data_IF_998755642913
#
_entry.id   IF_998755642913
#
_cell.length_a   1.000
_cell.length_b   1.000
_cell.length_c   1.000
_cell.angle_alpha   90.00
_cell.angle_beta   90.00
_cell.angle_gamma   90.00
#
_symmetry.space_group_name_H-M   'P 1'
#
loop_
_entity.id
_entity.type
_entity.pdbx_description
1 polymer ?
#
# COMPACT_ATOMS: atom_id res chain seq x y z
N UNK A 1 14.62 -30.90 10.32
CA UNK A 1 14.43 -30.91 8.75
C UNK A 1 12.84 -30.05 8.67
N UNK A 2 13.18 -29.61 7.97
CA UNK A 2 11.69 -28.22 7.73
C UNK A 2 10.71 -29.04 6.83
N UNK A 3 9.51 -30.05 6.69
CA UNK A 3 8.45 -30.41 5.50
C UNK A 3 7.95 -29.02 5.30
N UNK A 4 7.69 -28.63 3.67
CA UNK A 4 7.42 -27.51 3.19
C UNK A 4 6.36 -28.11 2.36
N UNK A 5 4.71 -27.42 2.35
CA UNK A 5 3.65 -27.59 2.23
C UNK A 5 3.23 -26.73 1.13
N UNK A 6 3.65 -26.60 -0.12
CA UNK A 6 2.75 -25.92 -1.03
C UNK A 6 1.41 -25.83 -1.17
N UNK A 7 0.12 -25.38 -0.85
CA UNK A 7 -0.83 -25.60 -1.10
C UNK A 7 -1.64 -24.50 -2.45
N UNK A 8 -1.61 -25.23 -3.47
CA UNK A 8 -2.63 -24.28 -4.62
C UNK A 8 -4.38 -24.27 -4.10
N UNK A 9 -4.73 -23.68 -3.54
CA UNK A 9 -5.96 -23.18 -3.30
C UNK A 9 -6.40 -22.32 -4.51
N UNK A 10 -7.16 -22.34 -5.42
CA UNK A 10 -7.58 -21.55 -6.52
C UNK A 10 -8.87 -21.04 -5.70
N UNK A 11 -9.69 -21.71 -5.64
CA UNK A 11 -10.98 -20.50 -4.93
C UNK A 11 -11.37 -21.72 -3.67
N UNK A 12 -12.18 -21.12 -2.89
CA UNK A 12 -13.30 -21.89 -1.79
C UNK A 12 -14.63 -20.83 -1.53
N UNK A 13 -15.65 -21.69 -2.12
CA UNK A 13 -17.08 -21.07 -1.78
C UNK A 13 -17.66 -21.86 -0.60
N UNK A 14 -18.06 -21.29 0.76
CA UNK A 14 -18.49 -21.84 1.87
C UNK A 14 -20.00 -21.18 1.92
N UNK A 15 -20.98 -22.08 1.83
CA UNK A 15 -21.99 -21.69 2.39
C UNK A 15 -22.84 -22.26 3.31
N UNK A 16 -22.87 -21.04 4.47
CA UNK A 16 -23.50 -21.29 5.61
C UNK A 16 -24.79 -20.30 5.91
N UNK A 17 -25.55 -20.92 6.93
CA UNK A 17 -26.22 -19.92 7.28
C UNK A 17 -25.83 -19.16 8.83
N UNK A 18 -26.32 -17.78 8.59
CA UNK A 18 -25.91 -16.45 9.67
C UNK A 18 -25.96 -16.84 11.57
N UNK A 19 -25.19 -18.00 11.21
CA UNK A 19 -24.68 -17.74 13.25
C UNK A 19 -23.55 -18.93 13.11
N UNK A 20 -22.61 -18.85 13.41
CA UNK A 20 -21.57 -19.86 13.97
C UNK A 20 -20.41 -20.02 13.21
N UNK A 21 -19.86 -20.89 13.51
CA UNK A 21 -18.35 -21.87 13.21
C UNK A 21 -18.54 -22.22 11.89
N UNK A 22 -17.64 -22.21 10.94
CA UNK A 22 -17.68 -23.14 9.95
C UNK A 22 -16.27 -23.78 9.53
N UNK A 23 -16.41 -25.37 9.39
CA UNK A 23 -15.39 -26.32 8.89
C UNK A 23 -15.31 -26.09 7.57
N UNK A 24 -14.39 -25.70 6.67
CA UNK A 24 -13.96 -25.84 5.07
C UNK A 24 -13.52 -27.26 5.17
N UNK A 25 -13.54 -28.61 4.28
CA UNK A 25 -12.50 -29.12 4.43
C UNK A 25 -12.19 -29.74 2.71
N UNK A 26 -10.70 -29.50 2.78
CA UNK A 26 -9.95 -29.54 1.07
C UNK A 26 -9.63 -30.85 0.96
N UNK A 27 -9.94 -31.52 -0.02
CA UNK A 27 -9.78 -33.07 -0.14
C UNK A 27 -8.39 -32.81 -0.98
N UNK A 28 -7.44 -32.08 -0.67
CA UNK A 28 -6.26 -32.26 -1.84
C UNK A 28 -4.95 -33.02 -0.69
N UNK A 29 -4.07 -33.51 -1.37
CA UNK A 29 -3.12 -34.26 -0.85
C UNK A 29 -2.28 -32.71 -0.01
N UNK A 30 -1.66 -32.69 1.08
CA UNK A 30 -2.22 -33.11 2.30
C UNK A 30 -3.56 -32.09 2.77
N UNK A 31 -4.31 -33.37 3.55
CA UNK A 31 -6.05 -32.73 3.64
C UNK A 31 -5.80 -31.59 4.66
N UNK A 32 -6.13 -30.42 4.23
CA UNK A 32 -6.47 -29.02 4.88
C UNK A 32 -7.57 -29.05 5.69
N UNK A 33 -7.95 -28.69 6.71
CA UNK A 33 -9.24 -28.53 7.32
C UNK A 33 -9.21 -26.40 7.76
N UNK A 34 -10.06 -25.79 7.24
CA UNK A 34 -10.04 -24.57 7.72
C UNK A 34 -11.62 -24.30 8.61
N UNK A 35 -11.01 -23.40 9.43
CA UNK A 35 -12.19 -22.96 10.70
C UNK A 35 -12.58 -21.34 9.90
N UNK A 36 -14.09 -21.02 10.04
CA UNK A 36 -13.94 -19.60 9.80
C UNK A 36 -14.63 -19.60 10.75
N UNK A 37 -15.04 -18.31 11.16
CA UNK A 37 -16.58 -17.60 12.04
C UNK A 37 -16.98 -15.93 11.27
N UNK A 38 -18.05 -16.44 12.04
CA UNK A 38 -18.80 -14.93 11.12
C UNK A 38 -19.02 -14.02 12.44
N UNK A 39 -18.97 -12.78 12.31
CA UNK A 39 -18.86 -11.54 13.38
C UNK A 39 -19.93 -10.67 13.02
N UNK A 40 -20.67 -9.97 13.94
CA UNK A 40 -21.14 -8.10 13.41
C UNK A 40 -20.56 -7.44 13.69
N UNK A 41 -19.71 -6.71 13.26
CA UNK A 41 -19.49 -5.51 13.48
C UNK A 41 -20.67 -4.43 13.94
N UNK A 42 -20.37 -4.16 15.29
CA UNK A 42 -21.06 -3.12 15.53
C UNK A 42 -21.06 -1.57 14.86
N UNK A 43 -20.14 -1.45 14.69
CA UNK A 43 -19.40 0.18 14.43
C UNK A 43 -19.77 0.27 12.66
N UNK A 44 -19.81 -1.05 12.12
CA UNK A 44 -20.09 -1.18 10.71
C UNK A 44 -21.56 -1.44 10.19
N UNK A 45 -21.79 -2.51 11.21
CA UNK A 45 -23.62 -2.72 10.98
C UNK A 45 -23.17 -3.70 9.91
N UNK A 46 -22.24 -4.10 9.78
CA UNK A 46 -21.96 -5.14 8.96
C UNK A 46 -21.72 -6.66 9.42
N UNK A 47 -21.72 -7.68 8.70
CA UNK A 47 -21.36 -9.45 9.25
C UNK A 47 -20.18 -9.03 8.43
N UNK A 48 -18.62 -9.73 8.71
CA UNK A 48 -17.65 -10.03 8.10
C UNK A 48 -17.32 -11.39 9.33
N UNK A 49 -17.04 -12.30 7.87
CA UNK A 49 -16.31 -13.36 7.99
C UNK A 49 -14.60 -13.44 8.47
N UNK A 50 -14.23 -14.15 9.31
CA UNK A 50 -12.39 -14.67 9.60
C UNK A 50 -12.08 -15.42 9.38
N UNK A 51 -11.22 -16.29 8.82
CA UNK A 51 -10.39 -17.82 9.37
C UNK A 51 -9.80 -17.42 10.33
N UNK A 52 -10.16 -18.15 11.39
CA UNK A 52 -9.82 -18.59 12.67
C UNK A 52 -8.50 -19.44 12.99
N UNK A 53 -8.63 -20.56 12.23
CA UNK A 53 -7.36 -21.62 12.15
C UNK A 53 -7.72 -22.08 10.57
N UNK A 54 -6.47 -22.52 10.45
CA UNK A 54 -6.06 -23.92 9.43
C UNK A 54 -5.25 -25.62 9.82
N UNK A 55 -5.79 -25.94 9.66
CA UNK A 55 -5.52 -27.42 9.97
C UNK A 55 -4.82 -28.06 9.37
N UNK A 56 -3.91 -28.63 9.22
CA UNK A 56 -2.85 -29.51 8.49
C UNK A 56 -2.69 -30.94 8.86
N UNK A 57 -3.98 -31.73 8.27
CA UNK A 57 -3.67 -33.02 9.04
C UNK A 57 -2.74 -34.02 7.69
N UNK A 58 -2.03 -34.51 8.53
CA UNK A 58 -0.66 -35.54 7.87
C UNK A 58 -0.61 -36.77 8.81
N UNK A 59 -0.21 -37.80 8.26
CA UNK A 59 0.33 -38.89 8.45
C UNK A 59 -0.97 -39.76 9.13
N UNK A 60 -2.46 -39.35 8.83
CA UNK A 60 -3.68 -39.74 9.29
C UNK A 60 -4.29 -39.71 10.22
N UNK A 61 -3.50 -39.54 11.37
CA UNK A 61 -3.70 -38.89 12.83
C UNK A 61 -2.73 -37.72 13.64
N UNK A 62 -2.41 -37.03 12.93
CA UNK A 62 -1.83 -35.91 13.19
C UNK A 62 -1.89 -34.76 12.62
N UNK A 63 -2.07 -33.48 13.32
CA UNK A 63 -2.70 -32.40 13.21
C UNK A 63 -2.01 -31.37 13.62
N UNK A 64 -0.90 -30.37 12.05
CA UNK A 64 -0.97 -28.82 12.57
C UNK A 64 -1.57 -28.45 12.48
N UNK A 65 -1.70 -27.53 13.42
CA UNK A 65 -2.64 -26.23 13.28
C UNK A 65 -2.10 -25.17 13.63
N UNK A 66 -2.59 -24.48 12.62
CA UNK A 66 -2.11 -23.05 12.42
C UNK A 66 -3.49 -21.51 12.74
N UNK A 67 -3.12 -20.53 13.51
CA UNK A 67 -4.10 -19.85 13.66
C UNK A 67 -3.92 -18.82 12.55
N UNK A 68 -4.80 -17.84 11.99
CA UNK A 68 -5.01 -16.75 11.26
C UNK A 68 -5.45 -15.61 11.64
N UNK A 69 -4.46 -14.37 11.59
CA UNK A 69 -4.53 -13.05 12.10
C UNK A 69 -4.95 -12.21 11.43
N UNK A 70 -4.72 -12.27 10.00
CA UNK A 70 -4.96 -11.31 8.90
C UNK A 70 -6.07 -11.48 7.65
N UNK A 71 -6.36 -12.39 8.24
CA UNK A 71 -7.96 -13.10 7.34
C UNK A 71 -8.66 -13.15 7.26
N UNK A 72 -9.62 -11.46 6.81
CA UNK A 72 -11.11 -11.43 6.70
C UNK A 72 -11.24 -10.38 5.86
N UNK A 73 -12.95 -10.82 5.64
CA UNK A 73 -13.39 -9.82 5.20
C UNK A 73 -15.11 -9.70 5.21
N UNK A 74 -15.60 -9.10 4.41
CA UNK A 74 -17.29 -8.81 4.93
C UNK A 74 -17.95 -9.97 4.13
N UNK A 75 -18.95 -9.99 5.03
CA UNK A 75 -19.61 -11.47 4.30
C UNK A 75 -20.32 -11.29 3.29
N UNK A 76 -20.72 -10.11 2.60
CA UNK A 76 -21.12 -9.44 0.99
C UNK A 76 -19.99 -9.66 0.09
N UNK A 77 -18.71 -9.85 0.21
CA UNK A 77 -17.47 -9.97 -0.80
C UNK A 77 -16.47 -11.36 -0.67
N UNK A 78 -15.99 -11.63 -1.17
CA UNK A 78 -14.78 -12.51 -1.39
C UNK A 78 -13.71 -12.05 -0.87
N UNK A 79 -12.54 -12.82 0.09
CA UNK A 79 -10.96 -12.08 0.31
C UNK A 79 -10.52 -12.95 -0.88
N UNK A 80 -9.44 -12.03 -1.24
CA UNK A 80 -8.65 -12.51 -2.09
C UNK A 80 -7.02 -12.37 -1.48
N UNK A 81 -6.08 -12.91 -1.94
CA UNK A 81 -4.61 -12.49 -1.47
C UNK A 81 -3.83 -13.30 -2.16
N UNK A 82 -2.55 -12.88 -2.73
CA UNK A 82 -1.66 -12.98 -3.54
C UNK A 82 -0.77 -14.57 -2.44
N UNK A 83 -0.33 -14.08 -1.73
CA UNK A 83 0.35 -15.24 -0.63
C UNK A 83 -0.11 -15.35 0.76
N UNK A 84 -0.77 -16.06 1.33
CA UNK A 84 -1.32 -16.42 2.59
C UNK A 84 0.10 -18.58 3.05
N UNK A 85 0.55 -17.56 4.25
CA UNK A 85 1.97 -18.21 4.29
C UNK A 85 2.10 -18.56 5.78
N UNK A 86 2.84 -19.14 6.48
CA UNK A 86 3.37 -19.57 7.41
C UNK A 86 4.53 -18.70 8.00
N UNK A 87 5.09 -18.40 6.82
CA UNK A 87 6.66 -17.91 6.42
C UNK A 87 6.72 -16.41 6.81
N UNK A 88 7.59 -15.73 7.78
CA UNK A 88 7.53 -14.36 8.02
C UNK A 88 8.26 -13.93 6.69
N UNK A 89 8.81 -14.09 6.03
CA UNK A 89 8.86 -13.74 4.25
C UNK A 89 7.73 -13.19 3.91
N UNK A 90 6.45 -13.43 4.09
CA UNK A 90 5.44 -13.91 3.39
C UNK A 90 4.68 -13.37 4.95
N UNK A 91 4.80 -11.94 5.29
CA UNK A 91 4.06 -11.56 6.45
C UNK A 91 3.21 -12.06 7.60
N UNK A 92 3.61 -13.42 7.70
CA UNK A 92 3.77 -15.04 8.34
C UNK A 92 1.63 -14.93 8.89
N UNK A 93 1.32 -14.90 7.94
CA UNK A 93 -0.31 -14.55 8.62
C UNK A 93 -0.99 -15.60 8.85
N UNK A 94 0.09 -16.84 8.74
CA UNK A 94 -0.22 -18.09 9.53
C UNK A 94 -0.05 -18.60 10.81
N UNK A 95 0.02 -18.12 11.94
CA UNK A 95 0.92 -18.70 13.25
C UNK A 95 0.99 -20.22 13.49
N UNK A 96 2.18 -20.55 13.67
CA UNK A 96 1.89 -21.72 14.10
C UNK A 96 0.99 -22.58 15.48
N UNK A 97 0.11 -22.93 15.90
CA UNK A 97 -0.08 -23.16 17.38
C UNK A 97 0.53 -24.55 18.22
N UNK A 98 0.51 -25.32 17.88
CA UNK A 98 1.36 -26.39 18.01
C UNK A 98 2.24 -26.70 17.66
N UNK A 99 3.40 -27.14 18.06
CA UNK A 99 4.65 -27.33 18.36
C UNK A 99 5.26 -28.32 17.06
N UNK A 100 3.73 -29.46 16.45
CA UNK A 100 4.15 -29.86 15.56
C UNK A 100 4.06 -29.13 14.14
N UNK A 101 3.53 -27.66 14.30
CA UNK A 101 2.96 -26.87 13.11
C UNK A 101 4.43 -25.91 12.96
N UNK A 102 4.70 -25.82 14.86
CA UNK A 102 6.23 -25.47 14.08
C UNK A 102 7.53 -26.23 12.93
N UNK A 103 7.26 -27.20 12.43
CA UNK A 103 7.86 -28.29 11.91
C UNK A 103 7.37 -27.92 10.13
N UNK A 104 6.79 -27.49 10.19
CA UNK A 104 5.67 -27.10 9.17
C UNK A 104 5.63 -26.11 8.45
N UNK A 105 5.48 -25.74 7.39
CA UNK A 105 5.63 -24.51 6.45
C UNK A 105 4.65 -24.83 5.20
N UNK A 106 4.00 -23.91 5.93
CA UNK A 106 2.32 -23.96 4.62
C UNK A 106 2.44 -22.36 3.50
N UNK A 107 2.30 -22.94 2.39
CA UNK A 107 1.96 -21.49 1.85
C UNK A 107 0.65 -21.69 0.71
N UNK A 108 0.15 -20.61 0.73
CA UNK A 108 -1.16 -20.62 -0.05
C UNK A 108 -0.57 -19.52 -1.13
N UNK A 109 -1.15 -19.83 -2.49
CA UNK A 109 -0.93 -18.95 -3.14
C UNK A 109 -2.04 -18.88 -4.05
N UNK A 110 -2.39 -17.60 -4.66
CA UNK A 110 -3.52 -17.21 -5.26
C UNK A 110 -4.65 -17.93 -4.26
N UNK A 111 -5.02 -17.18 -2.94
CA UNK A 111 -6.19 -17.64 -2.32
C UNK A 111 -7.30 -16.99 -2.34
N UNK A 112 -7.80 -17.25 -2.71
CA UNK A 112 -9.22 -16.67 -2.87
C UNK A 112 -10.34 -17.60 -2.02
N UNK A 113 -11.27 -16.63 -1.09
CA UNK A 113 -12.43 -17.29 -0.45
C UNK A 113 -13.20 -16.31 0.17
N UNK A 114 -14.77 -17.03 -0.29
CA UNK A 114 -15.84 -16.55 0.25
C UNK A 114 -17.25 -17.52 0.85
N UNK A 115 -17.58 -16.56 2.27
CA UNK A 115 -18.30 -17.19 3.29
C UNK A 115 -19.32 -16.65 3.47
N UNK A 116 -20.38 -17.85 3.95
CA UNK A 116 -22.09 -16.92 4.39
C UNK A 116 -22.87 -16.07 3.13
N UNK A 117 -21.94 -15.45 2.44
CA UNK A 117 -23.64 -14.58 1.46
C UNK A 117 -22.87 -14.91 -0.27
N UNK A 118 -22.97 -16.21 -0.31
CA UNK A 118 -23.06 -16.46 -2.05
C UNK A 118 -24.06 -16.45 -2.56
N UNK A 119 -24.38 -15.74 -3.29
CA UNK A 119 -25.53 -15.47 -4.45
C UNK A 119 -25.37 -16.24 -5.30
N UNK A 120 -25.99 -16.98 -6.04
CA UNK A 120 -25.82 -17.50 -7.20
C UNK A 120 -24.67 -18.78 -7.30
N UNK A 121 -23.68 -18.93 -6.75
CA UNK A 121 -22.57 -19.68 -6.76
C UNK A 121 -21.76 -19.08 -7.31
N UNK A 122 -21.54 -17.71 -7.35
CA UNK A 122 -20.52 -17.12 -8.31
C UNK A 122 -19.81 -16.33 -6.86
N UNK A 123 -18.18 -15.76 -7.33
CA UNK A 123 -18.04 -15.07 -6.12
C UNK A 123 -18.42 -13.50 -6.08
N UNK A 124 -18.54 -12.48 -5.34
CA UNK A 124 -18.49 -11.52 -5.22
C UNK A 124 -17.33 -11.01 -5.15
N UNK A 125 -17.49 -9.61 -5.68
CA UNK A 125 -16.11 -8.75 -5.73
C UNK A 125 -15.48 -9.09 -4.28
N UNK A 126 -14.02 -8.82 -4.83
CA UNK A 126 -13.03 -9.39 -4.27
C UNK A 126 -12.02 -8.11 -3.52
N UNK A 127 -12.17 -8.45 -1.91
CA UNK A 127 -11.30 -7.51 -1.28
C UNK A 127 -9.90 -8.23 -1.40
N UNK A 128 -8.74 -7.36 -2.35
CA UNK A 128 -7.70 -8.20 -2.03
C UNK A 128 -7.08 -7.65 -0.57
N UNK A 129 -5.93 -8.57 -0.16
CA UNK A 129 -5.37 -8.32 1.20
C UNK A 129 -4.24 -7.44 0.91
N UNK A 130 -3.59 -6.90 -0.07
CA UNK A 130 -2.93 -5.93 -0.44
C UNK A 130 -3.73 -4.66 -0.67
N UNK A 131 -3.67 -3.64 -0.27
CA UNK A 131 -4.12 -2.54 -0.35
C UNK A 131 -3.04 -1.64 -1.59
N UNK A 132 -4.09 -1.20 -3.05
CA UNK A 132 -2.83 -0.84 -3.94
C UNK A 132 -1.85 0.25 -3.29
N UNK A 133 -1.88 0.78 -1.96
CA UNK A 133 -1.25 2.15 -1.66
C UNK A 133 -1.04 1.18 0.03
N UNK A 134 0.28 0.73 0.52
CA UNK A 134 0.55 0.49 1.22
C UNK A 134 0.87 1.79 2.54
N UNK A 135 0.28 1.66 3.46
CA UNK A 135 0.29 3.25 4.54
C UNK A 135 2.07 3.77 3.95
N UNK A 136 3.11 2.95 4.31
CA UNK A 136 4.02 3.44 3.93
C UNK A 136 4.58 4.48 2.20
N UNK A 137 3.74 3.97 1.13
CA UNK A 137 3.73 4.55 -0.18
C UNK A 137 2.41 5.83 0.39
N UNK A 138 1.79 6.05 1.14
CA UNK A 138 1.02 6.62 1.26
C UNK A 138 1.19 7.97 2.08
N UNK A 139 2.00 7.59 3.06
CA UNK A 139 2.97 8.70 3.45
C UNK A 139 3.99 9.15 2.74
N UNK A 140 4.71 8.71 1.51
CA UNK A 140 5.60 9.15 0.83
C UNK A 140 5.32 9.91 -0.39
N UNK A 141 3.79 9.75 -0.08
CA UNK A 141 2.63 10.20 -1.28
C UNK A 141 2.60 11.40 -1.31
N UNK A 142 1.87 11.24 -0.11
CA UNK A 142 1.75 13.00 1.05
C UNK A 142 2.76 13.89 1.50
N UNK A 143 3.62 13.03 1.36
CA UNK A 143 4.85 14.48 2.05
C UNK A 143 5.85 14.99 0.61
N UNK A 144 5.62 13.79 -0.42
CA UNK A 144 5.92 14.18 -1.99
C UNK A 144 5.20 16.14 -2.27
N UNK A 145 3.80 15.59 -1.90
CA UNK A 145 3.00 16.64 -2.32
C UNK A 145 3.22 17.34 -1.54
N UNK A 146 3.47 17.44 -0.39
CA UNK A 146 3.63 18.60 0.21
C UNK A 146 4.43 19.54 0.01
N UNK A 147 5.87 19.08 -0.19
CA UNK A 147 6.95 19.25 -1.15
C UNK A 147 6.82 19.99 -2.11
N UNK A 148 6.31 19.77 -3.27
CA UNK A 148 6.04 20.11 -4.21
C UNK A 148 5.01 21.37 -4.34
N UNK A 149 3.93 21.44 -3.22
CA UNK A 149 3.16 22.67 -3.41
C UNK A 149 4.02 23.67 -2.61
N UNK A 150 5.47 23.04 -1.94
CA UNK A 150 6.63 24.14 -1.24
C UNK A 150 7.03 25.03 -2.19
N UNK A 151 7.55 24.16 -3.27
CA UNK A 151 8.73 24.43 -4.38
C UNK A 151 7.55 25.22 -5.16
N UNK A 152 6.32 24.93 -5.28
CA UNK A 152 5.70 25.57 -6.57
C UNK A 152 5.25 27.13 -5.78
N UNK A 153 5.19 27.11 -4.75
CA UNK A 153 4.75 27.96 -3.71
C UNK A 153 6.38 28.80 -4.11
N UNK A 154 7.43 28.49 -3.70
CA UNK A 154 8.56 29.18 -3.79
C UNK A 154 8.81 29.59 -5.19
N UNK A 155 8.73 28.81 -6.00
CA UNK A 155 8.83 29.22 -7.87
C UNK A 155 7.96 30.04 -7.98
N UNK A 156 6.69 30.30 -8.14
CA UNK A 156 5.43 31.42 -8.30
C UNK A 156 6.24 32.30 -7.68
N UNK A 157 6.74 33.01 -6.62
CA UNK A 157 6.93 34.02 -5.69
C UNK A 157 8.18 34.26 -6.59
N UNK A 158 9.02 33.61 -7.22
CA UNK A 158 10.26 34.21 -8.09
C UNK A 158 9.79 34.27 -9.62
N UNK A 159 8.88 33.86 -10.09
CA UNK A 159 8.25 33.99 -11.58
C UNK A 159 7.69 35.73 -11.15
N UNK A 160 6.80 35.78 -10.52
CA UNK A 160 6.24 37.11 -9.46
C UNK A 160 7.46 38.27 -9.51
N UNK A 161 8.40 37.84 -8.80
CA UNK A 161 9.61 38.81 -9.14
C UNK A 161 10.38 39.22 -10.27
N UNK A 162 10.55 38.13 -11.07
CA UNK A 162 10.97 38.34 -12.51
C UNK A 162 10.16 38.78 -13.29
N UNK A 163 8.49 38.92 -13.31
CA UNK A 163 7.98 39.33 -13.93
C UNK A 163 7.77 41.21 -13.57
N UNK A 164 8.33 41.54 -12.41
CA UNK A 164 8.44 42.94 -11.42
C UNK A 164 9.30 43.25 -12.47
N UNK A 165 10.58 42.84 -12.29
CA UNK A 165 12.11 43.24 -12.76
C UNK A 165 11.47 43.71 -14.66
N UNK A 166 10.99 42.67 -15.06
CA UNK A 166 11.09 42.60 -17.02
C UNK A 166 10.06 43.60 -16.95
N UNK A 167 8.64 44.17 -16.29
CA UNK A 167 7.94 44.78 -16.68
C UNK A 167 8.41 46.11 -16.62
N UNK A 168 9.23 46.25 -15.22
CA UNK A 168 9.78 47.87 -15.02
C UNK A 168 11.32 47.89 -15.91
N UNK A 169 11.84 47.04 -16.42
CA UNK A 169 12.87 46.99 -17.58
C UNK A 169 11.95 47.77 -18.70
N UNK A 170 10.50 47.16 -19.27
CA UNK A 170 10.37 47.51 -20.82
C UNK A 170 9.54 48.98 -20.34
N UNK A 171 8.93 49.24 -18.81
CA UNK A 171 8.90 50.68 -18.24
C UNK A 171 9.59 51.84 -18.47
N UNK A 172 11.36 51.16 -18.27
CA UNK A 172 12.15 52.30 -18.30
C UNK A 172 12.72 52.58 -19.55
N UNK A 173 12.62 51.68 -20.64
CA UNK A 173 12.55 51.69 -21.80
C UNK A 173 11.20 52.87 -22.69
N UNK A 174 10.33 52.65 -21.69
CA UNK A 174 9.14 53.21 -22.24
C UNK A 174 9.28 54.90 -22.28
N UNK A 175 10.03 55.17 -20.99
CA UNK A 175 10.10 55.92 -20.36
C UNK A 175 11.11 57.61 -20.74
N UNK A 176 11.95 56.39 -21.21
CA UNK A 176 13.64 57.28 -21.70
C UNK A 176 13.71 56.94 -23.15
N UNK A 177 13.35 57.61 -24.21
CA UNK A 177 12.88 57.06 -25.25
C UNK A 177 14.99 57.17 -25.82
N UNK A 178 15.36 55.89 -25.92
CA UNK A 178 16.61 56.22 -26.63
C UNK A 178 16.48 57.14 -28.15
N UNK A 179 16.92 58.50 -27.85
CA UNK A 179 17.53 59.78 -28.79
C UNK A 179 19.06 59.20 -28.34
N UNK A 180 19.46 59.41 -30.23
CA UNK A 180 21.36 58.71 -30.14
C UNK A 180 22.03 59.73 -29.57
N UNK A 181 23.07 59.91 -29.76
CA UNK A 181 24.42 60.43 -29.54
C UNK A 181 24.76 61.70 -28.48
N UNK A 182 25.48 61.04 -27.46
CA UNK A 182 26.70 61.74 -27.28
C UNK A 182 27.07 60.29 -25.86
N UNK A 183 28.18 59.49 -26.03
CA UNK A 183 29.59 59.74 -26.72
C UNK A 183 30.58 60.12 -25.41
N UNK A 184 31.51 59.59 -25.01
CA UNK A 184 32.42 60.20 -23.89
C UNK A 184 31.85 61.20 -22.67
N UNK A 185 31.73 60.35 -21.75
CA UNK A 185 33.15 60.65 -20.38
C UNK A 185 32.87 59.60 -19.15
N UNK A 186 33.21 58.38 -18.91
CA UNK A 186 33.24 57.28 -18.48
C UNK A 186 34.85 57.16 -18.27
N UNK A 187 35.17 58.02 -17.14
CA UNK A 187 36.68 58.60 -16.53
C UNK A 187 37.51 57.50 -16.51
N UNK A 188 38.76 57.35 -17.73
CA UNK A 188 39.75 56.58 -17.55
C UNK A 188 40.40 56.99 -16.44
N UNK A 189 41.13 56.00 -15.83
CA UNK A 189 42.44 56.24 -15.31
C UNK A 189 43.57 56.96 -15.48
N UNK A 190 43.86 57.86 -14.27
CA UNK A 190 45.05 58.08 -14.08
C UNK A 190 45.93 58.01 -12.69
N UNK A 191 46.88 57.65 -12.10
CA UNK A 191 47.87 57.99 -10.69
C UNK A 191 48.66 59.49 -11.52
N UNK A 192 48.85 59.96 -10.72
CA UNK A 192 50.77 60.96 -10.30
C UNK A 192 50.38 61.47 -9.51
N UNK A 193 50.77 61.42 -8.34
CA UNK A 193 51.34 62.38 -7.41
C UNK A 193 52.21 63.24 -8.09
N UNK A 194 52.61 64.46 -7.37
CA UNK A 194 53.67 65.73 -7.00
C UNK A 194 53.64 67.07 -6.16
N UNK A 195 54.17 66.83 -5.65
CA UNK A 195 54.40 68.03 -4.40
C UNK A 195 54.74 68.86 -5.01
N UNK A 196 55.16 70.26 -4.01
CA UNK A 196 55.90 71.31 -4.55
C UNK A 196 55.48 72.52 -6.04
N UNK A 197 55.12 73.44 -5.37
CA UNK A 197 55.99 74.33 -4.53
C UNK A 197 54.87 75.48 -3.67
#
# INVERSE_FOLDING_TARGET
>A
VYSHAICLLKSILQTQKQNGSVNAVLRHLPLVGLQLSNTLYESSGQWWFSVDSVSLLYNTSEEAVFNASDVYAPASASYRCLHVSSLQRYSALLLPSSDHARRWAITFTDFQIQAFSVSSGKFSPASDCVTFLTPAILMGLITSLILLLVLAYALHMVIHLKHIEHEDEHKADIYYPQTPEQHEHYCAENATEKNVM
#
